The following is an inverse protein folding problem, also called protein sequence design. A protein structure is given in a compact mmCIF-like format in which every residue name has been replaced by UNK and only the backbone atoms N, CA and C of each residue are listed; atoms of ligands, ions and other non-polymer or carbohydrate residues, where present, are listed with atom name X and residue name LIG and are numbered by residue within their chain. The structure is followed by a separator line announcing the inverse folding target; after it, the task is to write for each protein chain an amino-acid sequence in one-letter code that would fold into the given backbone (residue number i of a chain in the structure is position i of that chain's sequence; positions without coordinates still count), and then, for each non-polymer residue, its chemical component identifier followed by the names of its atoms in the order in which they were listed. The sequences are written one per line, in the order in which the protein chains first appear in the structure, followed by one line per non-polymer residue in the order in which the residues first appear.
data_IF_097308589768
#
_entry.id   IF_097308589768
#
_cell.length_a   1.000
_cell.length_b   1.000
_cell.length_c   1.000
_cell.angle_alpha   90.00
_cell.angle_beta   90.00
_cell.angle_gamma   90.00
#
_symmetry.space_group_name_H-M   'P 1'
#
loop_
_entity.id
_entity.type
_entity.pdbx_description
1 polymer ?
#
# COMPACT_ATOMS: atom_id res chain seq x y z
N UNK A 1 13.72 -35.20 -11.67
CA UNK A 1 14.39 -34.28 -10.53
C UNK A 1 13.52 -33.07 -10.52
N UNK A 2 12.92 -33.18 -9.42
CA UNK A 2 11.97 -31.67 -9.06
C UNK A 2 12.68 -31.16 -8.07
N UNK A 3 13.07 -30.00 -8.88
CA UNK A 3 12.97 -28.67 -7.31
C UNK A 3 13.09 -27.37 -8.73
N UNK A 4 11.79 -26.47 -8.26
CA UNK A 4 12.12 -25.19 -7.84
C UNK A 4 10.64 -24.75 -8.60
N UNK A 5 9.86 -24.38 -7.59
CA UNK A 5 8.66 -23.38 -7.80
C UNK A 5 8.33 -23.00 -6.58
N UNK A 6 8.74 -23.34 -5.32
CA UNK A 6 8.18 -22.74 -3.54
C UNK A 6 8.98 -21.41 -3.71
N UNK A 7 9.50 -20.66 -4.43
CA UNK A 7 9.77 -19.25 -4.23
C UNK A 7 8.79 -18.06 -4.72
N UNK A 8 7.59 -18.30 -5.53
CA UNK A 8 7.23 -17.10 -6.06
C UNK A 8 5.79 -16.79 -5.83
N UNK A 9 5.46 -18.14 -5.20
CA UNK A 9 3.75 -17.85 -4.59
C UNK A 9 3.84 -17.04 -3.40
N UNK A 10 4.62 -16.79 -2.44
CA UNK A 10 4.27 -16.56 -1.33
C UNK A 10 4.99 -14.79 -1.08
N UNK A 11 5.34 -14.29 -2.34
CA UNK A 11 6.19 -13.48 -2.58
C UNK A 11 4.63 -12.27 -3.11
N UNK A 12 3.78 -13.26 -4.05
CA UNK A 12 2.96 -12.41 -4.51
C UNK A 12 1.38 -12.50 -3.50
N UNK A 13 1.61 -13.15 -2.47
CA UNK A 13 0.66 -12.93 -1.24
C UNK A 13 0.78 -11.99 -0.27
N UNK A 14 1.77 -11.33 -0.50
CA UNK A 14 2.68 -10.31 0.82
C UNK A 14 1.87 -9.09 0.77
N UNK A 15 1.03 -8.78 1.29
CA UNK A 15 0.35 -7.15 1.42
C UNK A 15 1.44 -6.12 1.05
N UNK A 16 2.29 -6.14 1.64
CA UNK A 16 3.86 -5.44 1.76
C UNK A 16 4.38 -5.32 0.38
N UNK A 17 4.59 -6.10 -0.56
CA UNK A 17 4.95 -6.37 -1.72
C UNK A 17 3.83 -5.51 -2.56
N UNK A 18 2.69 -5.70 -2.10
CA UNK A 18 1.09 -5.41 -3.51
C UNK A 18 1.37 -3.66 -3.59
N UNK A 19 1.12 -3.12 -4.90
CA UNK A 19 1.26 -1.87 -5.66
C UNK A 19 -0.27 -1.17 -4.63
N UNK A 20 -0.59 -0.35 -4.47
CA UNK A 20 -1.37 0.73 -3.75
C UNK A 20 -2.71 -0.09 -4.75
N UNK A 21 -2.85 -0.04 -5.62
CA UNK A 21 -4.57 -0.46 -6.46
C UNK A 21 -4.50 -1.97 -5.97
N UNK A 22 -3.52 -2.35 -6.15
CA UNK A 22 -4.32 -4.24 -5.86
C UNK A 22 -4.02 -4.19 -4.61
N UNK A 23 -3.25 -3.82 -3.18
CA UNK A 23 -3.92 -3.62 -1.95
C UNK A 23 -5.19 -3.18 -1.19
N UNK A 24 -5.72 -2.02 -2.60
CA UNK A 24 -7.12 -1.52 -1.56
C UNK A 24 -8.05 -2.33 -2.33
N UNK A 25 -7.66 -3.37 -3.48
CA UNK A 25 -8.93 -4.08 -4.23
C UNK A 25 -8.93 -5.48 -3.44
N UNK A 26 -7.83 -5.52 -2.81
CA UNK A 26 -7.98 -7.23 -2.16
C UNK A 26 -8.64 -6.32 -1.00
N UNK A 27 -7.98 -5.48 -0.40
CA UNK A 27 -8.97 -4.67 1.22
C UNK A 27 -10.36 -4.58 1.30
N UNK A 28 -10.75 -4.36 0.04
CA UNK A 28 -12.01 -4.42 -0.24
C UNK A 28 -13.20 -5.63 -0.83
N UNK A 29 -12.30 -6.67 -0.94
CA UNK A 29 -12.96 -7.95 -1.32
C UNK A 29 -13.07 -8.44 0.35
N UNK A 30 -12.02 -8.23 1.14
CA UNK A 30 -11.91 -9.04 2.36
C UNK A 30 -13.14 -8.12 3.43
N UNK A 31 -13.24 -6.79 3.11
CA UNK A 31 -14.47 -6.19 3.99
C UNK A 31 -15.47 -6.65 3.49
N UNK A 32 -16.05 -6.51 1.92
CA UNK A 32 -17.26 -7.86 1.50
C UNK A 32 -17.50 -9.00 2.07
N UNK A 33 -16.48 -9.52 2.50
CA UNK A 33 -16.10 -10.72 2.81
C UNK A 33 -16.88 -11.17 4.46
N UNK A 34 -16.39 -10.01 5.32
CA UNK A 34 -16.83 -9.90 6.64
C UNK A 34 -18.07 -9.29 6.85
N UNK A 35 -18.41 -8.20 6.13
CA UNK A 35 -20.19 -7.71 5.97
C UNK A 35 -21.01 -8.94 5.63
N UNK A 36 -20.91 -9.87 4.95
CA UNK A 36 -21.92 -10.91 3.90
C UNK A 36 -22.02 -11.78 5.10
N UNK A 37 -21.01 -11.80 5.96
CA UNK A 37 -21.05 -12.45 7.52
C UNK A 37 -21.30 -13.86 6.80
N UNK A 38 -21.59 -14.74 8.11
CA UNK A 38 -21.94 -16.53 7.70
C UNK A 38 -20.56 -16.93 7.85
N UNK A 39 -19.22 -16.44 8.37
CA UNK A 39 -18.75 -17.49 8.77
C UNK A 39 -17.87 -17.32 10.24
N UNK A 40 -17.33 -18.88 10.27
CA UNK A 40 -16.66 -18.81 11.60
C UNK A 40 -16.13 -18.21 12.24
N UNK A 41 -15.70 -17.80 13.62
CA UNK A 41 -14.84 -17.35 13.95
C UNK A 41 -12.95 -17.15 13.81
N UNK A 42 -13.38 -18.18 13.49
CA UNK A 42 -11.53 -18.36 13.37
C UNK A 42 -11.33 -18.08 11.90
N UNK A 43 -12.45 -17.95 11.08
CA UNK A 43 -12.21 -17.67 9.53
C UNK A 43 -12.41 -15.91 9.65
N UNK A 44 -13.54 -15.31 10.29
CA UNK A 44 -13.46 -13.89 10.86
C UNK A 44 -12.27 -13.42 11.07
N UNK A 45 -11.41 -14.06 11.73
CA UNK A 45 -10.22 -13.31 12.36
C UNK A 45 -9.07 -13.28 11.53
N UNK A 46 -9.17 -14.49 10.74
CA UNK A 46 -8.11 -14.38 9.48
C UNK A 46 -8.28 -13.61 8.71
N UNK A 47 -9.46 -13.40 8.53
CA UNK A 47 -9.82 -12.08 6.88
C UNK A 47 -9.67 -10.56 8.12
N UNK A 48 -10.36 -10.94 9.13
CA UNK A 48 -9.60 -9.56 9.98
C UNK A 48 -8.03 -9.15 10.11
N UNK A 49 -6.90 -9.86 10.55
CA UNK A 49 -5.71 -9.92 10.68
C UNK A 49 -5.26 -9.49 8.81
N UNK A 50 -5.68 -10.49 7.73
CA UNK A 50 -5.36 -9.76 6.46
C UNK A 50 -5.97 -8.80 5.85
N UNK A 51 -6.94 -8.12 6.32
CA UNK A 51 -7.82 -6.84 6.34
C UNK A 51 -6.59 -5.85 6.85
N UNK A 52 -6.01 -5.70 8.39
CA UNK A 52 -5.38 -4.96 9.07
C UNK A 52 -3.57 -4.72 8.03
N UNK A 53 -3.07 -5.99 7.57
CA UNK A 53 -1.98 -5.69 6.85
C UNK A 53 -2.22 -4.93 5.71
N UNK A 54 -3.31 -5.44 4.51
CA UNK A 54 -3.73 -4.70 3.36
C UNK A 54 -3.86 -3.23 3.90
N UNK A 55 -4.35 -2.51 4.93
CA UNK A 55 -4.73 -1.25 5.68
C UNK A 55 -3.12 -0.74 5.75
N UNK A 56 -2.49 -1.50 6.09
CA UNK A 56 -1.24 -0.98 6.92
C UNK A 56 -0.18 -0.37 5.61
N UNK A 57 -0.02 -1.51 4.30
CA UNK A 57 0.42 -1.41 3.08
C UNK A 57 -0.35 0.17 2.24
N UNK A 58 -1.49 0.26 2.14
CA UNK A 58 -1.80 1.40 1.81
C UNK A 58 -1.72 2.39 2.47
N UNK A 59 -1.73 2.66 3.88
CA UNK A 59 -1.10 3.51 4.30
C UNK A 59 0.68 4.19 4.01
N UNK A 60 0.62 2.94 3.53
CA UNK A 60 2.88 3.04 3.65
C UNK A 60 2.84 3.90 2.50
N UNK A 61 1.77 3.41 1.54
CA UNK A 61 2.16 3.59 0.26
C UNK A 61 1.59 5.09 0.08
N UNK A 62 -0.03 5.63 1.03
CA UNK A 62 -0.01 7.02 0.96
C UNK A 62 1.13 7.95 1.67
N UNK A 63 1.88 7.48 2.75
CA UNK A 63 2.67 8.32 3.06
C UNK A 63 4.11 8.66 2.42
N UNK A 64 4.70 7.57 1.77
CA UNK A 64 5.19 7.54 0.91
C UNK A 64 5.26 8.49 -0.58
N UNK A 65 3.81 8.60 -0.85
CA UNK A 65 3.37 9.46 -1.68
C UNK A 65 3.26 10.95 -1.65
N UNK A 66 2.80 11.27 -0.18
CA UNK A 66 2.65 12.28 0.30
C UNK A 66 4.02 13.21 0.74
N UNK A 67 5.14 12.41 1.01
CA UNK A 67 7.02 12.56 1.02
C UNK A 67 7.45 12.98 0.28
N UNK A 68 6.68 12.13 -1.22
CA UNK A 68 7.39 12.92 -2.28
C UNK A 68 6.60 14.38 -2.91
N UNK A 69 5.44 14.46 -2.66
CA UNK A 69 4.34 15.52 -2.79
C UNK A 69 5.22 17.00 -2.24
N UNK A 70 5.72 16.47 -0.56
CA UNK A 70 6.14 17.10 0.09
C UNK A 70 7.94 18.51 -0.29
N UNK A 71 8.39 16.93 -0.39
CA UNK A 71 9.65 17.15 -0.54
C UNK A 71 9.77 18.09 -2.11
N UNK A 72 8.68 17.98 -2.97
CA UNK A 72 8.91 18.82 -4.60
C UNK A 72 8.33 20.17 -4.06
N UNK A 73 7.46 20.43 -3.05
CA UNK A 73 7.10 21.27 -2.81
C UNK A 73 8.50 22.65 -2.09
N UNK A 74 8.73 21.89 -1.06
CA UNK A 74 9.70 22.78 -0.08
C UNK A 74 10.57 22.53 -1.15
N UNK A 75 11.55 21.81 -2.39
CA UNK A 75 12.34 22.27 -3.44
C UNK A 75 12.20 23.66 -4.26
N UNK A 76 10.85 23.54 -4.51
CA UNK A 76 10.47 25.22 -5.14
C UNK A 76 10.37 26.29 -4.47
N UNK A 77 10.40 26.69 -2.68
CA UNK A 77 10.47 27.33 -2.43
C UNK A 77 11.60 28.27 -1.91
N UNK A 78 12.40 26.88 -2.07
CA UNK A 78 14.15 26.95 -2.08
C UNK A 78 14.77 27.75 -3.11
N UNK A 79 14.25 27.51 -4.38
CA UNK A 79 14.72 28.18 -5.42
C UNK A 79 13.92 29.58 -5.32
N UNK A 80 15.10 30.78 -4.73
CA UNK A 80 14.45 32.06 -5.18
C UNK A 80 14.82 32.58 -6.43
N UNK A 81 13.50 32.86 -6.93
CA UNK A 81 14.08 33.46 -8.64
C UNK A 81 14.71 34.95 -8.46
N UNK A 82 15.85 34.14 -8.53
CA UNK A 82 17.52 35.08 -9.18
C UNK A 82 17.51 35.44 -10.43
N UNK A 83 16.66 36.39 -10.47
CA UNK A 83 16.44 37.05 -11.87
C UNK A 83 17.64 38.50 -11.57
N UNK A 84 18.38 38.24 -11.92
CA UNK A 84 18.93 39.90 -11.52
C UNK A 84 18.12 40.88 -12.02
N UNK A 85 17.79 41.98 -11.30
CA UNK A 85 17.16 42.96 -12.47
C UNK A 85 18.54 43.66 -12.53
N UNK A 86 18.71 43.41 -13.84
CA UNK A 86 19.75 44.40 -14.33
C UNK A 86 19.20 45.76 -15.05
N UNK A 87 19.56 46.91 -15.12
CA UNK A 87 19.20 48.03 -15.21
C UNK A 87 18.94 48.50 -16.55
#
# INVERSE_FOLDING_TARGET
MNRALSGNRREADDPATLGYEAARDELAEVVRRLEAGGLSLEDSLALWERGEQLAAACEQHLAGARERIESVIAAREQQPDTQPLTK
#
